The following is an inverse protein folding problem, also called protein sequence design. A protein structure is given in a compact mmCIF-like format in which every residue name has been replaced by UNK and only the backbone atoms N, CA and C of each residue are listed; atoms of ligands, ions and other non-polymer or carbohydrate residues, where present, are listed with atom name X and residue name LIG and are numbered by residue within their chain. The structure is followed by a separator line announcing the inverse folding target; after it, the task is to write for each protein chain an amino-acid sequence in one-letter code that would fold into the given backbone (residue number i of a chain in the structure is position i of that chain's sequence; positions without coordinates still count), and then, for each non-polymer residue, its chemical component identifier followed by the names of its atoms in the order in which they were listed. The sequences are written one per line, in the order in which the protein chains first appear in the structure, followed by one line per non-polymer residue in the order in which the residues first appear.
data_IF_398237266584
#
_entry.id   IF_398237266584
#
_cell.length_a   1.000
_cell.length_b   1.000
_cell.length_c   1.000
_cell.angle_alpha   90.00
_cell.angle_beta   90.00
_cell.angle_gamma   90.00
#
_symmetry.space_group_name_H-M   'P 1'
#
loop_
_entity.id
_entity.type
_entity.pdbx_description
1 polymer ?
#
# COMPACT_ATOMS: atom_id res chain seq x y z
N UNK A 1 13.89 17.32 24.56
CA UNK A 1 14.39 16.13 24.01
C UNK A 1 14.19 14.48 24.70
N UNK A 2 13.89 13.74 24.27
CA UNK A 2 13.30 12.52 24.81
C UNK A 2 14.76 12.22 24.72
N UNK A 3 15.03 11.55 25.61
CA UNK A 3 16.76 10.99 25.85
C UNK A 3 16.09 9.06 26.17
N UNK A 4 16.73 8.03 25.02
CA UNK A 4 17.06 6.32 25.46
C UNK A 4 18.32 6.57 25.72
N UNK A 5 18.03 5.52 27.05
CA UNK A 5 19.42 5.01 27.41
C UNK A 5 19.10 2.98 27.61
N UNK A 6 20.31 3.04 26.40
CA UNK A 6 20.22 1.46 26.66
C UNK A 6 21.57 1.32 27.59
N UNK A 7 21.51 0.54 28.54
CA UNK A 7 22.38 -0.44 28.96
C UNK A 7 22.87 -1.86 28.74
N UNK A 8 23.97 -2.19 28.16
CA UNK A 8 24.28 -3.49 27.49
C UNK A 8 24.60 -4.00 29.14
N UNK A 9 24.22 -5.27 29.01
CA UNK A 9 24.65 -6.59 30.01
C UNK A 9 25.51 -7.60 29.41
N UNK A 10 26.25 -8.70 30.39
CA UNK A 10 26.68 -9.44 29.77
C UNK A 10 25.68 -10.95 29.69
N UNK A 11 24.24 -10.48 29.87
CA UNK A 11 23.02 -11.49 29.27
C UNK A 11 23.17 -12.18 27.85
N UNK A 12 23.30 -13.27 27.78
CA UNK A 12 23.40 -14.02 25.93
C UNK A 12 21.88 -13.98 26.16
N UNK A 13 21.30 -13.25 25.20
CA UNK A 13 20.19 -13.80 24.62
C UNK A 13 19.68 -14.90 23.85
N UNK A 14 18.80 -15.54 24.41
CA UNK A 14 18.54 -17.01 23.62
C UNK A 14 17.45 -16.80 23.82
N UNK A 15 16.56 -17.79 22.91
CA UNK A 15 15.00 -18.02 22.24
C UNK A 15 14.89 -18.12 20.71
N UNK A 16 13.54 -18.19 20.35
CA UNK A 16 12.48 -18.18 19.49
C UNK A 16 11.89 -17.06 19.14
N UNK A 17 11.75 -16.33 18.51
CA UNK A 17 10.95 -15.24 17.81
C UNK A 17 10.59 -15.35 16.40
N UNK A 18 8.87 -15.64 16.76
CA UNK A 18 8.36 -15.63 15.26
C UNK A 18 7.81 -14.55 14.56
N UNK A 19 8.77 -14.28 13.41
CA UNK A 19 8.50 -12.83 12.29
C UNK A 19 7.09 -12.70 12.00
N UNK A 20 6.84 -11.41 12.25
CA UNK A 20 5.64 -11.08 11.67
C UNK A 20 5.88 -10.57 10.12
N UNK A 21 4.62 -10.51 9.75
CA UNK A 21 4.89 -9.35 8.36
C UNK A 21 5.02 -8.03 8.39
N UNK A 22 5.93 -8.02 6.98
CA UNK A 22 6.53 -6.13 7.17
C UNK A 22 6.12 -5.45 6.62
N UNK A 23 5.57 -4.08 6.95
CA UNK A 23 4.78 -3.33 6.89
C UNK A 23 5.04 -2.84 5.47
N UNK A 24 6.21 -2.43 4.94
CA UNK A 24 6.95 -2.41 3.85
C UNK A 24 6.50 -3.09 2.81
N UNK A 25 6.80 -4.49 3.14
CA UNK A 25 5.94 -5.84 2.33
C UNK A 25 4.92 -5.73 1.73
N UNK A 26 4.20 -5.76 2.91
CA UNK A 26 2.38 -6.17 2.71
C UNK A 26 1.63 -4.62 1.36
N UNK A 27 2.06 -3.39 1.96
CA UNK A 27 1.29 -2.04 1.18
C UNK A 27 1.63 -2.60 -0.22
N UNK A 28 2.46 -2.59 -1.25
CA UNK A 28 3.02 -3.12 -2.08
C UNK A 28 2.39 -4.06 -2.78
N UNK A 29 2.44 -5.30 -1.76
CA UNK A 29 1.62 -6.93 -2.15
C UNK A 29 -0.10 -6.38 -2.19
N UNK A 30 -0.65 -5.68 -1.57
CA UNK A 30 -2.35 -5.32 -1.81
C UNK A 30 -2.53 -4.40 -2.79
N UNK A 31 -1.62 -3.39 -3.04
CA UNK A 31 -1.86 -2.93 -4.27
C UNK A 31 -1.37 -3.96 -5.54
N UNK A 32 -0.59 -4.51 -5.48
CA UNK A 32 -0.34 -5.44 -6.46
C UNK A 32 -1.59 -6.35 -7.01
N UNK A 33 -2.49 -6.73 -5.72
CA UNK A 33 -4.29 -7.65 -5.78
C UNK A 33 -4.88 -6.92 -6.91
N UNK A 34 -4.27 -5.81 -7.28
CA UNK A 34 -5.63 -5.23 -8.15
C UNK A 34 -5.11 -5.43 -9.41
N UNK A 35 -4.16 -6.17 -9.85
CA UNK A 35 -3.91 -6.76 -11.12
C UNK A 35 -4.86 -8.13 -11.32
N UNK A 36 -5.20 -8.41 -10.56
CA UNK A 36 -5.51 -9.80 -10.55
C UNK A 36 -7.08 -9.85 -11.43
N UNK A 37 -6.96 -10.05 -12.45
CA UNK A 37 -8.89 -9.64 -12.90
C UNK A 37 -9.46 -11.18 -13.13
N UNK A 38 -9.14 -11.70 -12.52
CA UNK A 38 -10.33 -13.11 -11.92
C UNK A 38 -9.61 -13.76 -10.73
N UNK A 39 -10.35 -14.25 -10.23
CA UNK A 39 -10.59 -15.37 -9.41
C UNK A 39 -9.83 -14.00 -7.71
N UNK A 40 -9.99 -14.40 -6.86
CA UNK A 40 -9.49 -13.96 -5.43
C UNK A 40 -7.54 -14.26 -5.10
N UNK A 41 -7.34 -13.46 -4.49
CA UNK A 41 -6.08 -13.43 -3.73
C UNK A 41 -5.83 -12.91 -2.15
N UNK A 42 -5.36 -14.30 -1.47
CA UNK A 42 -5.56 -14.30 -0.18
C UNK A 42 -3.61 -13.97 -0.02
N UNK A 43 -3.82 -12.90 0.82
CA UNK A 43 -2.16 -12.19 1.49
C UNK A 43 -2.60 -12.95 3.05
N UNK A 44 -1.50 -14.24 3.45
CA UNK A 44 -1.03 -14.77 4.85
C UNK A 44 -0.04 -13.59 5.44
N UNK A 45 -0.04 -13.57 6.91
CA UNK A 45 0.48 -13.15 7.94
C UNK A 45 1.09 -11.77 7.17
N UNK A 46 -0.35 -10.98 7.61
CA UNK A 46 -0.69 -9.62 7.37
C UNK A 46 -0.54 -8.57 8.44
N UNK A 47 0.46 -8.09 8.89
CA UNK A 47 -0.04 -7.31 10.02
C UNK A 47 -0.60 -6.34 10.57
N UNK A 48 -1.11 -6.05 11.90
CA UNK A 48 -2.29 -5.45 12.18
C UNK A 48 -2.08 -4.10 12.31
N UNK A 49 -1.83 -2.99 11.25
CA UNK A 49 -1.24 -1.53 11.31
C UNK A 49 -2.06 -0.96 10.98
N UNK A 50 -2.07 0.34 11.03
CA UNK A 50 -3.12 1.34 10.65
C UNK A 50 -2.69 2.11 9.60
N UNK A 51 -1.70 1.98 8.75
CA UNK A 51 -1.79 1.90 7.26
C UNK A 51 -1.91 0.19 6.50
N UNK A 52 -2.35 -0.43 6.74
CA UNK A 52 -3.23 -1.52 6.53
C UNK A 52 -4.54 -1.17 6.27
N UNK A 53 -4.93 -1.06 7.11
CA UNK A 53 -6.35 -0.84 7.53
C UNK A 53 -6.64 0.64 6.07
N UNK A 54 -5.82 1.65 6.20
CA UNK A 54 -5.31 2.69 4.93
C UNK A 54 -5.85 1.78 3.90
N UNK A 55 -4.74 0.95 3.20
CA UNK A 55 -4.30 0.41 2.30
C UNK A 55 -5.54 -0.35 1.87
N UNK A 56 -6.41 -1.32 3.01
CA UNK A 56 -7.27 -2.03 2.42
C UNK A 56 -8.45 -0.51 2.15
N UNK A 57 -8.74 0.28 2.67
CA UNK A 57 -9.44 0.80 2.42
C UNK A 57 -9.44 2.17 1.08
N UNK A 58 -8.45 2.10 0.39
CA UNK A 58 -7.81 2.70 -1.13
C UNK A 58 -8.27 1.57 -1.82
N UNK A 59 -8.24 0.46 -1.55
CA UNK A 59 -8.17 -0.80 -2.46
C UNK A 59 -10.28 -0.94 -2.64
N UNK A 60 -10.56 -0.97 -1.17
CA UNK A 60 -12.45 -1.28 -1.22
C UNK A 60 -12.91 0.06 -2.03
N UNK A 61 -12.08 1.67 -2.00
CA UNK A 61 -12.27 2.91 -2.77
C UNK A 61 -12.18 2.57 -4.09
N UNK A 62 -11.80 1.15 -4.67
CA UNK A 62 -12.00 1.16 -6.25
C UNK A 62 -12.84 0.33 -6.50
N UNK A 63 -13.82 -0.20 -5.78
CA UNK A 63 -14.64 -1.29 -5.90
C UNK A 63 -14.27 -2.27 -5.99
N UNK A 64 -13.56 -2.83 -5.08
CA UNK A 64 -12.78 -4.24 -4.72
C UNK A 64 -13.15 -4.82 -3.60
N UNK A 65 -13.72 -5.74 -3.55
CA UNK A 65 -13.99 -6.53 -2.14
C UNK A 65 -12.58 -6.74 -1.44
N UNK A 66 -12.47 -6.57 0.02
CA UNK A 66 -11.55 -7.15 0.74
C UNK A 66 -11.89 -7.11 2.10
N UNK A 67 -11.74 -8.35 2.40
CA UNK A 67 -11.96 -8.80 3.75
C UNK A 67 -10.30 -9.22 4.23
N UNK A 68 -10.55 -8.49 5.73
CA UNK A 68 -9.61 -8.87 6.89
C UNK A 68 -9.81 -9.58 8.01
N UNK A 69 -9.22 -10.79 7.73
CA UNK A 69 -9.25 -11.64 9.27
C UNK A 69 -8.28 -11.60 9.95
N UNK A 70 -8.63 -10.55 11.38
CA UNK A 70 -7.23 -10.46 12.00
C UNK A 70 -7.34 -11.28 12.99
N UNK A 71 -8.08 -12.22 13.39
CA UNK A 71 -7.74 -13.66 13.95
C UNK A 71 -6.47 -14.79 13.54
N UNK A 72 -6.12 -14.26 12.18
CA UNK A 72 -5.45 -15.68 11.66
C UNK A 72 -4.67 -14.80 10.58
N UNK A 73 -4.55 -13.02 10.57
CA UNK A 73 -3.34 -12.31 9.79
C UNK A 73 -3.91 -12.49 8.36
N UNK A 74 -4.60 -12.58 7.79
CA UNK A 74 -5.15 -13.38 6.16
C UNK A 74 -5.85 -11.79 5.75
N UNK A 75 -5.40 -11.31 5.16
CA UNK A 75 -6.61 -10.19 3.78
C UNK A 75 -6.98 -10.80 2.37
N UNK A 76 -7.91 -11.53 2.11
CA UNK A 76 -8.83 -11.48 1.00
C UNK A 76 -8.94 -10.32 0.73
N UNK A 77 -8.79 -10.79 -0.85
CA UNK A 77 -9.39 -9.35 -2.14
C UNK A 77 -9.81 -10.17 -3.11
N UNK A 78 -10.86 -9.84 -3.66
CA UNK A 78 -11.49 -9.72 -5.45
C UNK A 78 -12.11 -8.52 -5.75
N UNK A 79 -10.84 -8.83 -7.03
CA UNK A 79 -10.27 -7.67 -7.60
C UNK A 79 -10.81 -8.17 -9.13
N UNK A 80 -12.04 -9.20 -9.27
CA UNK A 80 -12.65 -9.63 -10.52
C UNK A 80 -13.46 -8.50 -10.82
N UNK A 81 -14.03 -8.66 -12.30
CA UNK A 81 -14.65 -7.25 -12.85
C UNK A 81 -14.23 -6.32 -12.97
N UNK A 82 -14.92 -5.26 -13.22
CA UNK A 82 -14.34 -3.84 -13.16
C UNK A 82 -14.03 -3.13 -12.05
N UNK A 83 -13.20 -2.13 -12.22
CA UNK A 83 -12.58 -1.57 -11.24
C UNK A 83 -12.74 0.28 -11.36
N UNK A 84 -12.82 1.24 -10.53
CA UNK A 84 -13.04 2.71 -10.82
C UNK A 84 -11.07 2.69 -10.52
N UNK A 85 -11.45 3.55 -11.71
CA UNK A 85 -10.12 4.54 -12.11
C UNK A 85 -9.71 5.52 -11.18
N UNK A 86 -10.19 5.97 -10.14
CA UNK A 86 -9.64 6.97 -9.29
C UNK A 86 -10.04 6.49 -8.00
N UNK A 87 -8.90 6.57 -7.41
CA UNK A 87 -8.29 5.97 -5.67
C UNK A 87 -9.15 7.53 -4.92
N UNK A 88 -9.57 6.95 -3.82
CA UNK A 88 -10.44 7.92 -3.03
C UNK A 88 -9.33 8.81 -2.54
N UNK A 89 -9.38 10.16 -2.65
CA UNK A 89 -8.69 11.23 -1.72
C UNK A 89 -8.35 11.23 -0.37
N UNK A 90 -9.43 11.18 0.10
CA UNK A 90 -9.50 11.36 1.90
C UNK A 90 -8.48 9.87 2.83
N UNK A 91 -8.55 8.76 1.62
CA UNK A 91 -7.36 7.56 1.99
C UNK A 91 -5.62 7.97 1.72
N UNK A 92 -6.22 8.08 0.46
CA UNK A 92 -4.35 8.72 -0.30
C UNK A 92 -4.40 9.45 0.03
N UNK A 93 -4.91 10.74 0.77
CA UNK A 93 -3.87 12.44 1.34
C UNK A 93 -3.39 11.35 2.53
N UNK A 94 -3.47 10.16 3.52
CA UNK A 94 -3.64 10.25 4.60
C UNK A 94 -1.79 9.00 4.59
N UNK A 95 -1.83 8.67 3.79
CA UNK A 95 -0.65 7.56 3.33
C UNK A 95 -0.02 7.82 2.28
N UNK A 96 0.71 8.30 2.59
CA UNK A 96 1.76 8.18 1.01
C UNK A 96 2.09 7.33 0.30
N UNK A 97 2.37 6.16 0.78
CA UNK A 97 2.27 4.60 0.36
C UNK A 97 0.84 4.39 -0.55
N UNK A 98 0.23 4.93 -0.63
CA UNK A 98 -1.04 5.02 -1.23
C UNK A 98 -1.00 5.27 -2.79
N UNK A 99 0.03 6.13 -3.03
CA UNK A 99 0.63 6.21 -4.66
C UNK A 99 1.50 5.09 -5.54
N UNK A 100 1.18 3.86 -5.12
CA UNK A 100 1.54 2.79 -5.58
C UNK A 100 0.10 1.99 -6.33
N UNK A 101 -0.35 2.31 -5.93
CA UNK A 101 -1.60 1.82 -6.46
C UNK A 101 -1.93 2.61 -7.65
N UNK A 102 -1.10 3.28 -8.57
CA UNK A 102 -1.57 4.23 -9.96
C UNK A 102 -0.90 3.16 -10.79
N UNK A 103 0.27 2.47 -10.61
CA UNK A 103 0.72 1.54 -11.63
C UNK A 103 -0.50 0.39 -11.94
N UNK A 104 -1.14 -0.35 -10.78
CA UNK A 104 -1.69 -1.17 -10.97
C UNK A 104 -3.27 -1.01 -11.76
N UNK A 105 -3.67 0.48 -11.45
CA UNK A 105 -4.90 0.92 -11.43
C UNK A 105 -4.74 0.90 -13.39
N UNK A 106 -3.63 1.56 -13.37
CA UNK A 106 -3.14 2.09 -14.78
C UNK A 106 -2.91 0.88 -15.42
N UNK A 107 -2.87 -0.22 -15.48
CA UNK A 107 -2.13 -1.27 -16.11
C UNK A 107 -3.77 -1.96 -16.10
N UNK A 108 -4.79 -1.65 -15.46
CA UNK A 108 -5.76 -2.26 -15.40
C UNK A 108 -7.03 -1.80 -16.27
N UNK A 109 -6.82 -0.95 -16.16
CA UNK A 109 -7.95 0.60 -16.85
C UNK A 109 -7.61 1.09 -17.89
N UNK A 110 -6.18 1.36 -18.59
CA UNK A 110 -5.46 1.92 -19.27
C UNK A 110 -5.24 3.62 -19.03
N UNK A 111 -6.23 4.16 -17.93
CA UNK A 111 -6.14 5.59 -17.27
C UNK A 111 -6.07 5.72 -15.95
N UNK A 112 -5.57 6.31 -15.00
CA UNK A 112 -5.69 6.25 -13.19
C UNK A 112 -5.38 7.56 -12.75
N UNK A 113 -6.30 7.95 -12.03
CA UNK A 113 -6.16 9.46 -11.70
C UNK A 113 -6.47 8.95 -9.68
N UNK A 114 -4.65 9.96 -9.45
CA UNK A 114 -4.41 9.23 -7.81
C UNK A 114 -4.13 10.71 -7.53
N UNK A 115 -4.46 11.11 -6.44
CA UNK A 115 -4.02 12.58 -6.01
C UNK A 115 -2.65 12.20 -5.14
N UNK A 116 -2.10 13.11 -5.57
CA UNK A 116 -0.76 13.71 -4.77
C UNK A 116 -0.77 13.41 -3.20
N UNK A 117 -0.06 12.56 -3.38
CA UNK A 117 0.17 12.23 -1.24
C UNK A 117 0.75 13.58 -0.50
N UNK A 118 -0.55 13.29 0.56
CA UNK A 118 0.36 14.48 1.37
C UNK A 118 1.29 14.63 2.32
N UNK A 119 2.08 16.35 2.47
CA UNK A 119 3.22 16.13 2.80
C UNK A 119 3.45 15.06 4.02
N UNK A 120 4.72 14.29 4.31
CA UNK A 120 5.91 13.81 5.55
C UNK A 120 5.95 14.92 6.02
N UNK A 121 5.85 14.62 7.51
CA UNK A 121 6.58 15.16 8.69
C UNK A 121 8.14 15.32 8.40
N UNK A 122 8.76 13.96 7.54
CA UNK A 122 9.73 13.85 7.79
C UNK A 122 10.52 13.67 6.61
N UNK A 123 10.25 14.99 5.53
CA UNK A 123 10.48 15.57 4.12
C UNK A 123 10.15 15.19 3.38
N UNK A 124 10.39 15.81 1.89
CA UNK A 124 10.01 15.74 0.46
C UNK A 124 10.53 14.50 0.22
N UNK A 125 9.12 13.76 -0.02
CA UNK A 125 9.92 12.72 -0.67
C UNK A 125 9.16 12.36 -2.33
N UNK A 126 10.15 12.59 -3.20
CA UNK A 126 9.58 13.04 -4.63
C UNK A 126 8.91 11.49 -5.05
N UNK A 127 7.82 11.91 -5.78
CA UNK A 127 7.27 10.25 -6.49
C UNK A 127 7.79 10.56 -8.35
N UNK A 128 8.24 11.69 -8.75
CA UNK A 128 9.00 12.11 -10.05
C UNK A 128 9.86 10.79 -10.67
N UNK A 129 10.63 9.98 -10.05
CA UNK A 129 11.04 8.54 -10.70
C UNK A 129 9.71 7.39 -11.00
N UNK A 130 8.93 7.15 -9.91
CA UNK A 130 7.48 6.27 -10.29
C UNK A 130 6.78 7.27 -11.93
N UNK A 131 6.69 8.50 -11.68
CA UNK A 131 6.20 9.03 -13.36
C UNK A 131 7.41 9.19 -13.94
N UNK A 132 8.80 9.64 -14.14
CA UNK A 132 9.15 8.99 -15.39
C UNK A 132 9.08 7.89 -16.04
N UNK A 133 9.39 6.44 -14.92
CA UNK A 133 9.35 5.28 -15.41
C UNK A 133 7.77 4.85 -16.04
N UNK A 134 6.76 5.70 -15.99
CA UNK A 134 5.69 5.80 -16.33
C UNK A 134 5.83 5.76 -17.69
N UNK A 135 6.01 7.59 -17.91
CA UNK A 135 5.96 7.75 -19.50
C UNK A 135 6.84 7.08 -20.24
N UNK A 136 8.17 7.09 -19.42
CA UNK A 136 9.19 5.78 -20.78
C UNK A 136 8.57 4.46 -21.35
N UNK A 137 7.41 4.24 -20.73
CA UNK A 137 6.75 3.09 -20.84
C UNK A 137 5.34 3.67 -21.69
N UNK A 138 5.09 4.55 -22.05
CA UNK A 138 4.34 5.20 -22.72
C UNK A 138 2.99 5.84 -21.89
N UNK A 139 3.00 5.59 -21.29
CA UNK A 139 2.13 6.58 -20.28
C UNK A 139 2.48 8.45 -20.42
N UNK A 140 0.93 8.61 -21.11
CA UNK A 140 0.51 10.33 -20.77
C UNK A 140 0.30 11.02 -19.28
N UNK A 141 1.18 11.62 -18.75
CA UNK A 141 1.32 12.58 -17.69
C UNK A 141 0.45 13.59 -17.78
N UNK A 142 -0.71 13.90 -16.55
CA UNK A 142 -1.23 15.14 -16.38
C UNK A 142 -1.13 15.66 -14.61
N UNK A 143 -0.33 16.83 -14.99
CA UNK A 143 -0.44 17.14 -13.70
C UNK A 143 -1.61 18.15 -13.32
N UNK A 144 -2.50 17.99 -12.04
CA UNK A 144 -3.50 19.48 -12.16
C UNK A 144 -3.41 19.91 -10.78
N UNK A 145 -3.24 21.35 -10.53
CA UNK A 145 -3.27 21.42 -9.14
C UNK A 145 -2.42 23.23 -9.44
#
# INVERSE_FOLDING_TARGET
MDKIIVKGGNTRLSGEVVIEGAKNAVLPLLAATILASEGQTTLTNVPILSDVYTMNNVVRGLDIAVDFNEENNTVVVDASGEILDQAPYEYVSKMRASIVVLGPILARNGHAKVSMPGGCTIGSRPIDLHLKGLEAMGAKIIQVG
#
